data_IF_333164830232
#
_entry.id   IF_333164830232
#
_cell.length_a   1.000
_cell.length_b   1.000
_cell.length_c   1.000
_cell.angle_alpha   90.00
_cell.angle_beta   90.00
_cell.angle_gamma   90.00
#
_symmetry.space_group_name_H-M   'P 1'
#
loop_
_entity.id
_entity.type
_entity.pdbx_description
1 polymer ?
#
# COMPACT_ATOMS: atom_id res chain seq x y z
N UNK A 1 -16.47 5.45 -1.26
CA UNK A 1 -16.52 5.06 -2.79
C UNK A 1 -16.00 6.06 -4.07
N UNK A 2 -17.10 7.45 -3.57
CA UNK A 2 -16.26 8.53 -4.61
C UNK A 2 -15.30 9.16 -4.72
N UNK A 3 -14.32 8.44 -3.19
CA UNK A 3 -13.11 8.87 -3.27
C UNK A 3 -11.37 8.54 -3.63
N UNK A 4 -12.39 6.82 -3.67
CA UNK A 4 -11.51 5.86 -4.57
C UNK A 4 -11.70 6.12 -5.88
N UNK A 5 -12.62 6.28 -6.33
CA UNK A 5 -13.09 6.50 -7.93
C UNK A 5 -12.31 8.23 -8.47
N UNK A 6 -12.57 8.95 -7.75
CA UNK A 6 -11.85 10.07 -8.16
C UNK A 6 -10.06 9.74 -8.30
N UNK A 7 -9.56 9.08 -6.89
CA UNK A 7 -8.27 8.39 -7.28
C UNK A 7 -7.91 7.72 -8.40
N UNK A 8 -8.47 7.32 -8.86
CA UNK A 8 -8.28 6.13 -10.10
C UNK A 8 -8.37 6.97 -11.29
N UNK A 9 -9.29 8.33 -11.54
CA UNK A 9 -9.06 9.09 -12.43
C UNK A 9 -7.68 10.09 -12.77
N UNK A 10 -6.75 10.01 -11.15
CA UNK A 10 -5.96 10.93 -11.35
C UNK A 10 -4.24 10.25 -12.28
N UNK A 11 -3.51 11.24 -12.57
CA UNK A 11 -2.39 10.69 -12.91
C UNK A 11 -1.63 10.46 -11.84
N UNK A 12 -0.17 9.80 -12.30
CA UNK A 12 0.47 9.52 -11.13
C UNK A 12 1.49 10.98 -10.74
N UNK A 13 1.14 12.04 -11.07
CA UNK A 13 1.79 13.03 -10.87
C UNK A 13 0.64 13.95 -9.57
N UNK A 14 -0.69 13.99 -10.79
CA UNK A 14 -2.13 14.38 -9.44
C UNK A 14 -2.20 13.67 -8.23
N UNK A 15 -2.02 12.29 -8.80
CA UNK A 15 -2.22 11.56 -7.45
C UNK A 15 -1.37 11.87 -6.28
N UNK A 16 0.35 12.17 -6.62
CA UNK A 16 1.01 12.63 -5.98
C UNK A 16 1.24 13.77 -4.80
N UNK A 17 0.22 14.41 -5.63
CA UNK A 17 0.14 15.86 -5.29
C UNK A 17 -1.35 15.75 -4.06
N UNK A 18 -2.14 15.39 -4.67
CA UNK A 18 -3.30 15.05 -3.94
C UNK A 18 -3.23 14.46 -2.65
N UNK A 19 -2.25 13.19 -2.90
CA UNK A 19 -1.24 12.11 -1.19
C UNK A 19 -1.14 13.38 -0.46
N UNK A 20 -0.08 14.09 -0.99
CA UNK A 20 0.31 15.18 -0.02
C UNK A 20 0.12 15.86 0.47
N UNK A 21 -1.33 16.68 0.49
CA UNK A 21 -2.22 17.34 0.41
C UNK A 21 -3.13 16.71 1.37
N UNK A 22 -3.30 16.05 1.00
CA UNK A 22 -4.31 14.86 2.09
C UNK A 22 -3.27 14.13 3.74
N UNK A 23 -2.35 14.13 3.09
CA UNK A 23 -1.38 13.60 4.73
C UNK A 23 -1.25 14.95 5.12
N UNK A 24 -1.38 16.56 4.78
CA UNK A 24 -1.01 17.40 5.74
C UNK A 24 -1.78 17.93 6.55
N UNK A 25 -2.91 17.05 6.13
CA UNK A 25 -4.40 17.31 7.24
C UNK A 25 -4.38 16.23 8.94
N UNK A 26 -3.30 15.43 8.53
CA UNK A 26 -2.78 14.31 9.49
C UNK A 26 -1.31 14.04 10.37
N UNK A 27 -0.74 15.11 9.35
CA UNK A 27 1.38 14.52 9.80
C UNK A 27 1.61 16.15 9.37
N UNK A 28 2.46 16.40 10.33
CA UNK A 28 3.08 17.50 10.35
C UNK A 28 4.43 17.80 9.49
N UNK A 29 5.32 16.37 9.40
CA UNK A 29 6.74 16.35 8.42
C UNK A 29 6.01 15.35 7.41
N UNK A 30 6.37 16.41 6.54
CA UNK A 30 5.74 15.64 5.20
C UNK A 30 6.53 16.03 4.16
N UNK A 31 7.25 15.40 3.58
CA UNK A 31 8.50 14.96 2.03
C UNK A 31 7.72 14.76 0.93
N UNK A 32 7.96 15.58 0.18
CA UNK A 32 7.43 15.58 -0.99
C UNK A 32 8.90 15.49 -2.04
N UNK A 33 9.75 14.28 -2.47
CA UNK A 33 10.68 14.35 -3.16
C UNK A 33 9.84 13.95 -4.62
N UNK A 34 10.87 14.29 -5.59
CA UNK A 34 10.85 13.27 -7.48
C UNK A 34 10.41 11.85 -7.36
N UNK A 35 10.75 11.13 -6.49
CA UNK A 35 10.25 9.67 -6.46
C UNK A 35 9.32 9.03 -5.42
N UNK A 36 9.02 9.90 -4.50
CA UNK A 36 7.97 9.41 -3.08
C UNK A 36 7.56 10.96 -2.65
N UNK A 37 6.57 10.24 -1.82
CA UNK A 37 5.84 11.23 -0.92
C UNK A 37 6.03 10.54 0.82
N UNK A 38 6.81 11.28 1.31
CA UNK A 38 6.93 10.10 2.86
C UNK A 38 6.22 11.38 4.06
N UNK A 39 5.48 10.65 4.92
CA UNK A 39 4.99 11.52 5.80
C UNK A 39 5.49 10.47 7.40
N UNK A 40 5.96 11.20 8.13
CA UNK A 40 6.03 10.78 9.50
C UNK A 40 5.14 10.65 10.29
N UNK A 41 4.46 9.57 11.34
CA UNK A 41 3.69 8.82 11.87
C UNK A 41 4.62 8.77 13.35
N UNK A 42 3.61 8.98 14.60
CA UNK A 42 4.15 8.22 15.79
C UNK A 42 3.74 6.79 16.03
N UNK A 43 2.74 5.97 15.27
CA UNK A 43 2.64 4.69 15.27
C UNK A 43 3.87 3.68 14.41
N UNK A 44 4.26 2.84 15.37
CA UNK A 44 5.51 2.11 14.87
C UNK A 44 5.34 1.17 13.72
N UNK A 45 4.99 1.79 12.81
CA UNK A 45 4.78 0.71 11.57
C UNK A 45 5.00 1.86 10.52
N UNK A 46 5.08 1.20 9.13
CA UNK A 46 5.48 1.74 8.28
C UNK A 46 4.39 1.43 7.13
N UNK A 47 3.65 2.48 6.63
CA UNK A 47 2.87 1.69 5.71
C UNK A 47 2.75 2.55 4.43
N UNK A 48 2.68 1.63 3.32
CA UNK A 48 3.65 1.51 1.51
C UNK A 48 2.49 1.05 0.85
N UNK A 49 2.39 2.26 -0.26
CA UNK A 49 1.68 2.17 -1.28
C UNK A 49 2.29 2.59 -2.73
N UNK A 50 1.94 2.19 -4.00
CA UNK A 50 2.64 3.25 -4.86
C UNK A 50 1.49 3.74 -5.51
N UNK A 51 2.09 5.10 -6.66
CA UNK A 51 1.46 5.87 -7.40
C UNK A 51 0.96 5.78 -8.85
N UNK A 52 1.63 4.91 -9.46
CA UNK A 52 1.80 4.46 -10.96
C UNK A 52 0.92 3.44 -10.85
N UNK A 53 0.48 2.96 -12.34
CA UNK A 53 -0.77 2.23 -12.86
C UNK A 53 0.33 1.79 -14.35
N UNK A 54 -0.24 0.22 -14.99
CA UNK A 54 0.71 0.25 -16.21
C UNK A 54 -0.67 0.56 -17.29
N UNK A 55 -1.51 1.32 -16.56
CA UNK A 55 -2.72 1.42 -18.00
C UNK A 55 -2.16 2.81 -18.59
N UNK A 56 -2.56 2.82 -19.40
CA UNK A 56 -1.58 4.36 -20.29
C UNK A 56 -2.88 5.38 -20.59
N UNK A 57 -4.33 4.86 -20.19
CA UNK A 57 -5.21 5.56 -20.40
C UNK A 57 -6.08 5.75 -18.76
N UNK A 58 -6.39 6.82 -18.09
CA UNK A 58 -6.78 6.57 -16.85
C UNK A 58 -8.72 6.26 -17.37
N UNK A 59 -9.33 6.05 -16.26
CA UNK A 59 -10.36 5.58 -16.45
C UNK A 59 -11.56 6.77 -16.55
N UNK A 60 -12.05 7.15 -17.85
CA UNK A 60 -13.39 8.24 -18.01
C UNK A 60 -14.57 7.51 -17.69
N UNK A 61 -15.08 6.28 -17.57
CA UNK A 61 -16.21 5.50 -17.46
C UNK A 61 -15.73 4.48 -16.42
N UNK A 62 -16.04 5.09 -15.54
CA UNK A 62 -16.09 4.11 -14.22
C UNK A 62 -17.28 3.48 -14.31
N UNK A 63 -17.60 2.08 -14.07
CA UNK A 63 -18.97 0.98 -14.23
C UNK A 63 -18.97 0.61 -12.70
N UNK A 64 -19.89 0.88 -12.50
CA UNK A 64 -20.39 0.13 -10.80
C UNK A 64 -21.30 -0.68 -10.87
N UNK A 65 -20.67 -2.32 -10.46
CA UNK A 65 -22.16 -3.25 -10.18
C UNK A 65 -22.15 -3.40 -8.61
N UNK A 66 -23.40 -2.35 -8.75
CA UNK A 66 -24.06 -2.53 -6.84
C UNK A 66 -24.33 -3.80 -6.30
N UNK A 67 -24.74 -4.54 -7.16
CA UNK A 67 -25.29 -6.15 -6.82
C UNK A 67 -24.11 -6.76 -6.51
N UNK A 68 -23.34 -6.81 -6.91
CA UNK A 68 -21.78 -7.87 -7.03
C UNK A 68 -20.64 -6.98 -5.98
N UNK A 69 -20.61 -5.87 -5.65
CA UNK A 69 -20.11 -4.88 -5.37
C UNK A 69 -18.74 -4.45 -5.74
N UNK A 70 -18.54 -4.18 -7.71
CA UNK A 70 -17.45 -4.55 -8.30
C UNK A 70 -17.67 -2.73 -9.11
N UNK A 71 -16.08 -2.69 -9.13
CA UNK A 71 -15.87 -1.32 -9.77
C UNK A 71 -15.08 -1.79 -10.80
N UNK A 72 -15.34 -1.19 -12.03
CA UNK A 72 -14.35 -1.90 -12.95
C UNK A 72 -14.35 -0.57 -14.08
N UNK A 73 -13.15 -0.63 -15.18
CA UNK A 73 -13.43 0.32 -16.03
C UNK A 73 -13.10 0.04 -17.76
N UNK A 74 -13.11 -0.19 -18.80
CA UNK A 74 -13.35 -0.10 -19.75
C UNK A 74 -11.25 -0.37 -20.29
N UNK A 75 -10.97 0.87 -19.42
CA UNK A 75 -9.21 1.16 -19.48
C UNK A 75 -8.64 0.69 -18.64
N UNK A 76 -9.46 -0.20 -18.18
CA UNK A 76 -8.50 -0.54 -16.79
C UNK A 76 -8.77 0.40 -15.73
N UNK A 77 -9.15 -0.02 -14.32
CA UNK A 77 -9.19 0.56 -13.31
C UNK A 77 -8.43 1.35 -12.26
N UNK A 78 -7.35 0.92 -12.82
CA UNK A 78 -5.98 0.71 -11.97
C UNK A 78 -6.02 0.55 -10.28
N UNK A 79 -6.91 -0.55 -10.08
CA UNK A 79 -6.80 -0.86 -8.77
C UNK A 79 -5.38 -1.64 -7.89
N UNK A 80 -4.92 -1.72 -8.62
CA UNK A 80 -3.19 -1.68 -8.70
C UNK A 80 -2.42 -0.36 -9.15
N UNK A 81 -2.02 0.62 -8.17
CA UNK A 81 -2.37 0.26 -6.61
C UNK A 81 -3.07 1.95 -5.73
N UNK A 82 -4.06 2.06 -6.41
CA UNK A 82 -5.10 2.84 -6.00
C UNK A 82 -6.30 2.34 -5.00
N UNK A 83 -5.90 0.88 -5.10
CA UNK A 83 -6.78 0.48 -3.57
C UNK A 83 -5.75 0.41 -2.41
N UNK A 84 -4.71 0.11 -2.18
CA UNK A 84 -3.53 0.52 -1.41
C UNK A 84 -3.65 1.96 -0.79
N UNK A 85 -3.22 2.76 -1.59
CA UNK A 85 -3.54 4.45 -1.75
C UNK A 85 -4.77 4.61 -0.80
N UNK A 86 -5.93 3.81 -1.64
CA UNK A 86 -7.08 4.47 -0.69
C UNK A 86 -7.15 3.93 0.52
N UNK A 87 -6.62 2.67 1.10
CA UNK A 87 -6.49 2.00 2.29
C UNK A 87 -5.87 2.51 3.07
N UNK A 88 -4.78 2.88 2.74
CA UNK A 88 -3.88 3.87 3.72
C UNK A 88 -4.60 4.77 4.25
N UNK A 89 -5.45 6.24 3.62
CA UNK A 89 -5.96 6.89 4.34
C UNK A 89 -7.30 6.36 4.95
N UNK A 90 -7.88 5.09 4.99
CA UNK A 90 -8.66 4.66 5.94
C UNK A 90 -7.75 3.99 6.87
N UNK A 91 -6.71 3.63 6.76
CA UNK A 91 -6.18 3.22 8.12
C UNK A 91 -5.44 4.17 9.12
N UNK A 92 -5.24 5.48 8.49
CA UNK A 92 -4.32 6.88 8.89
C UNK A 92 -6.12 7.33 9.85
N UNK A 93 -6.94 7.09 9.51
CA UNK A 93 -8.31 7.76 10.57
C UNK A 93 -8.31 7.21 12.01
N UNK A 94 -7.58 5.89 12.41
CA UNK A 94 -7.41 5.43 13.23
C UNK A 94 -5.88 5.22 13.95
N UNK A 95 -4.19 5.13 13.07
CA UNK A 95 -3.24 5.11 13.29
C UNK A 95 -2.81 6.17 13.02
N UNK A 96 -1.93 6.98 13.55
CA UNK A 96 -0.74 7.75 13.05
C UNK A 96 0.11 7.26 12.44
N UNK A 97 0.52 6.40 11.61
CA UNK A 97 1.60 5.53 11.13
C UNK A 97 2.47 6.64 9.78
N UNK A 98 3.45 5.74 10.34
CA UNK A 98 4.78 6.47 8.94
C UNK A 98 4.02 6.21 7.60
N UNK A 99 4.29 7.01 6.88
CA UNK A 99 3.48 6.15 5.02
C UNK A 99 4.59 6.63 4.27
N UNK A 100 4.52 6.10 3.55
CA UNK A 100 5.77 5.87 2.14
C UNK A 100 4.90 5.60 0.83
N UNK A 101 4.52 6.75 0.02
CA UNK A 101 4.19 6.33 -1.31
C UNK A 101 5.27 6.55 -2.55
N UNK A 102 5.42 5.34 -3.58
CA UNK A 102 6.17 5.53 -3.98
C UNK A 102 5.71 5.67 -5.43
N UNK A 103 6.66 6.12 -6.54
CA UNK A 103 6.43 6.44 -8.19
C UNK A 103 6.78 5.76 -8.65
N UNK A 104 6.73 4.98 -9.94
CA UNK A 104 7.22 3.84 -10.60
C UNK A 104 7.51 2.59 -9.93
N UNK A 105 6.42 2.15 -9.29
CA UNK A 105 6.89 0.77 -8.71
C UNK A 105 6.52 -0.51 -10.16
N UNK A 106 6.00 0.08 -11.12
CA UNK A 106 6.07 -0.58 -12.33
C UNK A 106 7.05 -0.90 -13.13
N UNK A 107 8.17 0.27 -12.49
CA UNK A 107 9.59 0.29 -13.58
C UNK A 107 10.22 -0.57 -12.32
N UNK A 108 10.44 -1.31 -11.64
CA UNK A 108 11.23 -2.28 -10.61
C UNK A 108 11.62 -1.03 -9.83
N UNK A 109 10.46 -0.96 -9.15
CA UNK A 109 10.38 0.35 -7.97
C UNK A 109 11.49 0.98 -7.54
N UNK A 110 11.60 2.62 -8.73
CA UNK A 110 12.20 3.42 -8.96
C UNK A 110 12.07 4.20 -7.71
N UNK A 111 11.28 4.46 -7.03
CA UNK A 111 10.84 5.16 -6.30
C UNK A 111 11.23 4.84 -4.55
N UNK A 112 11.02 3.27 -4.66
CA UNK A 112 11.74 2.83 -3.26
C UNK A 112 13.11 2.94 -3.47
N UNK A 113 13.49 2.63 -4.55
CA UNK A 113 14.83 2.87 -4.53
C UNK A 113 15.69 4.47 -5.07
N UNK A 114 15.21 5.30 -5.26
CA UNK A 114 15.42 6.62 -4.68
C UNK A 114 15.52 7.11 -3.31
N UNK A 115 14.16 5.98 -2.80
CA UNK A 115 13.71 6.78 -1.12
C UNK A 115 15.25 6.43 -0.36
N UNK A 116 15.68 4.80 -0.64
CA UNK A 116 16.55 4.54 0.19
C UNK A 116 17.86 4.72 0.09
N UNK A 117 17.95 5.48 -0.92
CA UNK A 117 19.42 6.03 -1.37
C UNK A 117 19.61 7.51 -0.52
N UNK A 118 18.39 8.11 -0.10
CA UNK A 118 18.48 9.70 0.47
C UNK A 118 18.45 9.72 2.02
N UNK A 119 18.97 10.95 2.06
CA UNK A 119 18.87 11.18 3.53
C UNK A 119 17.56 11.29 4.38
N UNK A 120 16.43 11.31 3.72
CA UNK A 120 14.99 11.12 4.59
C UNK A 120 14.65 9.81 4.90
N UNK A 121 15.35 8.47 4.33
CA UNK A 121 15.11 7.36 4.69
C UNK A 121 16.04 7.26 6.12
N UNK A 122 17.01 8.07 6.57
CA UNK A 122 17.47 7.95 7.60
C UNK A 122 17.04 8.83 8.69
N UNK A 123 17.11 8.04 10.15
CA UNK A 123 16.68 8.23 10.81
C UNK A 123 14.75 8.15 10.68
N UNK A 124 14.16 6.99 10.13
CA UNK A 124 12.63 6.56 10.05
C UNK A 124 13.13 5.65 10.92
N UNK A 125 12.15 5.09 12.54
CA UNK A 125 11.69 4.46 13.34
C UNK A 125 10.69 3.43 12.92
N UNK A 126 10.51 2.32 12.41
CA UNK A 126 9.22 1.44 12.73
C UNK A 126 9.60 0.18 13.26
N UNK A 127 8.66 -1.03 13.42
CA UNK A 127 9.31 -1.81 14.20
C UNK A 127 8.59 -3.34 12.88
N UNK A 128 8.07 -2.60 11.69
CA UNK A 128 7.57 -3.11 10.36
C UNK A 128 6.76 -2.66 9.51
N UNK A 129 7.01 -3.10 8.62
CA UNK A 129 6.36 -2.36 7.12
C UNK A 129 4.93 -3.31 6.43
N UNK A 130 4.16 -2.30 6.49
CA UNK A 130 2.51 -3.16 5.39
C UNK A 130 2.51 -2.67 4.37
N UNK A 131 2.58 -3.30 3.28
CA UNK A 131 2.65 -2.80 1.90
C UNK A 131 0.90 -3.17 1.53
N UNK A 132 0.10 -2.52 0.82
CA UNK A 132 -1.32 -2.87 0.33
C UNK A 132 -1.11 -2.82 -0.90
N UNK A 133 -0.40 -3.67 -1.90
CA UNK A 133 -0.30 -3.88 -3.49
C UNK A 133 -0.34 -5.14 -3.75
N UNK A 134 -1.05 -6.00 -2.83
CA UNK A 134 -1.43 -7.70 -3.70
C UNK A 134 -3.34 -7.74 -4.13
N UNK A 135 -2.89 -8.40 -4.83
CA UNK A 135 -4.29 -8.55 -5.65
C UNK A 135 -5.34 -9.85 -4.66
N UNK A 136 -6.28 -9.77 -4.75
CA UNK A 136 -6.91 -10.75 -3.97
C UNK A 136 -7.74 -10.36 -2.90
N UNK A 137 -8.23 -11.19 -2.05
CA UNK A 137 -8.67 -10.69 -0.54
C UNK A 137 -8.04 -11.12 0.68
N UNK A 138 -7.45 -12.27 0.68
CA UNK A 138 -6.83 -12.83 1.73
C UNK A 138 -4.99 -13.01 1.42
N UNK A 139 -4.56 -12.84 0.76
CA UNK A 139 -3.10 -12.80 0.62
C UNK A 139 -2.20 -11.94 1.56
N UNK A 140 -1.22 -12.77 1.51
CA UNK A 140 0.00 -12.25 2.42
C UNK A 140 1.06 -12.53 1.83
N UNK A 141 1.57 -11.42 1.06
CA UNK A 141 3.33 -12.41 1.04
C UNK A 141 4.50 -11.46 1.41
N UNK A 142 5.42 -12.07 1.73
CA UNK A 142 6.98 -12.04 2.69
C UNK A 142 7.87 -11.54 1.35
N UNK A 143 7.92 -12.08 0.52
CA UNK A 143 9.17 -12.33 -0.25
C UNK A 143 10.05 -13.25 0.19
N UNK A 144 11.57 -12.17 0.39
CA UNK A 144 12.16 -13.12 1.16
C UNK A 144 13.01 -12.97 2.48
N UNK A 145 11.56 -12.08 2.96
CA UNK A 145 11.71 -12.08 4.66
C UNK A 145 11.27 -13.44 5.41
N UNK A 146 12.33 -14.19 6.06
CA UNK A 146 11.86 -15.57 6.85
C UNK A 146 11.45 -15.24 7.84
N UNK A 147 11.32 -14.61 8.39
CA UNK A 147 10.82 -13.74 10.04
C UNK A 147 9.67 -14.68 10.43
N UNK A 148 9.82 -15.80 11.16
CA UNK A 148 9.00 -16.78 11.47
C UNK A 148 7.40 -16.34 12.12
N UNK A 149 8.32 -15.40 13.43
CA UNK A 149 7.62 -14.65 14.34
C UNK A 149 6.28 -13.63 13.02
N UNK A 150 7.15 -12.97 12.53
CA UNK A 150 6.43 -11.91 11.61
C UNK A 150 5.22 -12.36 11.06
N UNK A 151 5.84 -13.64 10.13
CA UNK A 151 4.85 -14.57 9.38
C UNK A 151 3.49 -15.34 10.26
N UNK A 152 3.91 -15.66 11.65
CA UNK A 152 2.70 -16.11 12.38
C UNK A 152 2.24 -15.13 12.87
N UNK A 153 2.79 -13.64 13.49
CA UNK A 153 2.02 -12.34 13.60
C UNK A 153 0.64 -12.33 12.97
N UNK A 154 1.10 -12.33 11.53
CA UNK A 154 0.37 -11.56 10.21
C UNK A 154 -0.54 -12.81 10.18
N UNK A 155 -0.40 -13.68 9.92
CA UNK A 155 -1.56 -14.46 9.22
C UNK A 155 -2.07 -15.52 10.97
N UNK A 156 -2.03 -15.01 11.71
CA UNK A 156 -3.17 -15.70 12.97
C UNK A 156 -4.23 -15.99 12.53
N UNK A 157 -4.90 -15.23 11.95
CA UNK A 157 -6.04 -15.15 11.68
C UNK A 157 -7.08 -14.74 10.44
N UNK A 158 -6.88 -13.86 9.91
CA UNK A 158 -7.06 -13.80 8.35
C UNK A 158 -6.27 -13.66 6.55
N UNK A 159 -4.99 -13.31 6.88
CA UNK A 159 -4.40 -13.63 6.48
C UNK A 159 -3.94 -15.00 5.98
N UNK A 160 -3.23 -15.73 4.67
CA UNK A 160 -2.89 -16.52 4.10
C UNK A 160 -1.44 -16.12 3.18
N UNK A 161 -0.43 -17.32 3.76
CA UNK A 161 0.71 -17.03 3.08
C UNK A 161 0.60 -17.64 1.32
N UNK A 162 1.32 -15.92 0.92
CA UNK A 162 1.04 -16.45 -0.89
C UNK A 162 2.71 -16.43 -0.91
N UNK A 163 2.90 -15.78 -1.99
CA UNK A 163 3.94 -16.36 -3.13
C UNK A 163 3.61 -14.99 -3.87
N UNK A 164 4.84 -13.89 -3.99
CA UNK A 164 5.07 -12.98 -5.00
C UNK A 164 6.27 -12.38 -5.72
N UNK A 165 6.29 -12.05 -6.87
CA UNK A 165 7.51 -11.75 -7.52
C UNK A 165 8.48 -10.68 -7.29
N UNK A 166 8.20 -9.29 -7.39
CA UNK A 166 8.29 -8.49 -6.54
C UNK A 166 7.18 -7.08 -6.16
N UNK A 167 8.04 -6.21 -5.34
CA UNK A 167 7.17 -4.59 -5.05
C UNK A 167 8.11 -4.54 -4.46
N UNK A 168 7.69 -2.84 -3.97
CA UNK A 168 8.71 -2.31 -3.27
C UNK A 168 9.18 -2.49 -1.52
N UNK A 169 8.49 -3.52 -0.82
CA UNK A 169 8.84 -3.75 0.16
C UNK A 169 10.03 -4.80 -0.21
N UNK A 170 10.68 -5.25 -0.94
CA UNK A 170 11.31 -5.78 -1.77
C UNK A 170 12.36 -5.24 -1.57
N UNK A 171 12.55 -3.70 -1.72
CA UNK A 171 13.89 -3.12 -2.03
C UNK A 171 13.98 -2.12 0.11
N UNK A 172 13.34 -2.32 0.47
CA UNK A 172 12.17 -1.56 1.84
C UNK A 172 13.24 -2.41 2.89
N UNK A 173 12.57 -3.80 2.94
CA UNK A 173 12.70 -4.38 4.01
C UNK A 173 14.45 -4.98 4.18
N UNK A 174 15.20 -5.01 3.26
CA UNK A 174 16.43 -5.36 3.56
C UNK A 174 17.08 -4.11 3.81
N UNK A 175 16.58 -3.15 3.07
CA UNK A 175 17.14 -1.59 3.62
C UNK A 175 17.11 -1.23 4.80
N UNK A 176 16.10 -1.12 5.78
CA UNK A 176 15.96 -0.97 6.93
C UNK A 176 16.03 -2.14 7.96
N UNK A 177 16.46 -3.23 7.70
CA UNK A 177 16.18 -4.84 8.32
C UNK A 177 15.12 -4.71 8.94
N UNK A 178 13.97 -4.61 8.17
CA UNK A 178 12.50 -5.18 8.95
C UNK A 178 11.85 -5.35 7.79
N UNK A 179 11.04 -6.42 8.68
CA UNK A 179 9.95 -7.18 8.51
C UNK A 179 9.23 -6.80 7.55
N UNK A 180 8.42 -7.49 6.20
CA UNK A 180 7.44 -6.23 5.50
C UNK A 180 6.58 -7.66 5.02
N UNK A 181 5.02 -6.69 4.69
CA UNK A 181 4.78 -7.81 4.15
C UNK A 181 3.59 -7.53 2.67
N UNK A 182 3.58 -7.84 2.08
CA UNK A 182 2.38 -7.29 0.94
C UNK A 182 1.06 -8.13 0.95
N UNK A 183 0.16 -7.14 1.19
CA UNK A 183 -1.19 -7.92 1.81
C UNK A 183 -2.10 -7.57 0.89
N UNK A 184 -3.39 -8.52 0.42
CA UNK A 184 -4.25 -8.33 -0.56
C UNK A 184 -5.04 -6.89 -0.11
N UNK A 185 -4.97 -6.00 -1.36
CA UNK A 185 -5.86 -4.44 -1.48
C UNK A 185 -7.18 -4.62 -2.22
N UNK A 186 -8.06 -6.30 -2.63
CA UNK A 186 -9.32 -6.10 -3.09
C UNK A 186 -9.18 -5.78 -4.60
N UNK A 187 -8.19 -5.44 -5.48
CA UNK A 187 -8.48 -5.77 -6.53
C UNK A 187 -8.12 -7.21 -7.27
N UNK A 188 -8.25 -7.31 -8.49
CA UNK A 188 -8.22 -8.51 -9.41
C UNK A 188 -7.59 -8.19 -11.10
N UNK A 189 -7.10 -8.86 -11.37
CA UNK A 189 -6.78 -9.11 -12.97
C UNK A 189 -5.70 -8.38 -13.13
N UNK A 190 -4.63 -7.61 -12.08
CA UNK A 190 -3.86 -6.77 -12.26
C UNK A 190 -3.30 -6.97 -13.39
N UNK A 191 -2.73 -5.02 -14.30
CA UNK A 191 -2.23 -5.05 -15.50
C UNK A 191 -2.92 -5.81 -16.94
N UNK A 192 -4.50 -6.28 -16.17
CA UNK A 192 -5.36 -5.88 -17.85
C UNK A 192 -6.43 -5.12 -18.04
N UNK A 193 -6.90 -4.72 -18.99
CA UNK A 193 -7.91 -4.07 -19.38
C UNK A 193 -9.31 -4.42 -18.43
N UNK A 194 -9.34 -5.59 -17.95
CA UNK A 194 -10.42 -6.00 -17.76
C UNK A 194 -10.15 -6.38 -16.03
N UNK A 195 -9.41 -5.35 -15.58
CA UNK A 195 -9.17 -5.18 -13.72
C UNK A 195 -10.30 -5.06 -13.30
N UNK A 196 -10.31 -5.43 -12.05
CA UNK A 196 -11.53 -4.47 -11.55
C UNK A 196 -11.55 -4.90 -9.84
N UNK A 197 -12.12 -4.14 -9.08
CA UNK A 197 -12.66 -3.99 -7.78
C UNK A 197 -13.23 -4.70 -7.24
N UNK A 198 -12.89 -5.58 -5.85
CA UNK A 198 -14.18 -5.94 -5.20
C UNK A 198 -14.08 -5.35 -4.21
N UNK A 199 -15.53 -3.98 -3.93
CA UNK A 199 -15.24 -2.85 -2.57
C UNK A 199 -15.55 -3.39 -1.21
N UNK A 200 -16.46 -5.02 -1.18
CA UNK A 200 -16.26 -5.73 -0.05
C UNK A 200 -14.98 -6.17 0.69
N UNK A 201 -14.06 -6.79 -0.37
CA UNK A 201 -12.87 -7.29 -0.47
C UNK A 201 -11.97 -6.00 0.57
N UNK A 202 -12.10 -5.20 -0.28
CA UNK A 202 -10.82 -3.28 -0.33
C UNK A 202 -11.50 -3.49 1.37
N UNK A 203 -12.77 -3.04 1.77
CA UNK A 203 -12.99 -2.65 3.27
C UNK A 203 -12.76 -3.76 4.01
N UNK A 204 -12.73 -5.09 3.79
CA UNK A 204 -12.70 -6.10 4.82
C UNK A 204 -10.93 -6.14 4.96
N UNK A 205 -10.34 -5.52 4.09
CA UNK A 205 -8.99 -5.76 4.37
C UNK A 205 -8.54 -4.35 4.81
N UNK A 206 -8.73 -3.71 5.04
CA UNK A 206 -8.98 -2.22 5.85
C UNK A 206 -9.03 -2.58 7.37
N UNK A 207 -10.16 -3.08 7.52
CA UNK A 207 -10.84 -3.96 8.73
C UNK A 207 -9.65 -4.98 9.27
N UNK A 208 -9.33 -5.95 7.93
CA UNK A 208 -8.26 -6.89 9.00
C UNK A 208 -6.79 -5.88 9.37
N UNK A 209 -5.99 -5.07 8.49
CA UNK A 209 -5.24 -4.37 8.81
C UNK A 209 -5.10 -3.76 9.75
N UNK A 210 -6.16 -2.61 10.16
CA UNK A 210 -6.56 -2.24 11.62
C UNK A 210 -6.33 -3.05 12.46
N UNK A 211 -7.09 -4.58 12.24
CA UNK A 211 -6.96 -5.29 13.45
C UNK A 211 -5.49 -5.74 14.08
N UNK A 212 -4.95 -5.78 13.25
CA UNK A 212 -3.14 -6.43 12.43
C UNK A 212 -2.14 -5.37 13.50
N UNK A 213 -2.95 -3.81 13.21
CA UNK A 213 -2.20 -2.91 13.81
C UNK A 213 -2.71 -2.67 15.24
N UNK A 214 -3.92 -2.77 15.87
CA UNK A 214 -4.21 -2.92 16.71
C UNK A 214 -3.93 -4.38 18.04
N UNK A 215 -3.18 -4.74 17.45
CA UNK A 215 -2.53 -6.41 18.30
C UNK A 215 -0.78 -5.64 18.34
N UNK A 216 -0.44 -4.72 17.55
CA UNK A 216 1.04 -4.47 17.72
C UNK A 216 1.52 -3.47 18.86
N UNK A 217 2.77 -4.06 19.48
CA UNK A 217 3.09 -3.16 20.71
C UNK A 217 4.26 -3.00 20.22
N UNK A 218 4.66 -1.81 20.77
CA UNK A 218 5.89 -1.00 20.61
C UNK A 218 7.25 -1.41 20.95
N UNK A 219 7.47 -3.36 21.32
CA UNK A 219 8.37 -3.69 21.27
C UNK A 219 8.43 -4.77 20.26
N UNK A 220 7.15 -5.00 19.31
CA UNK A 220 7.20 -5.86 18.70
C UNK A 220 7.69 -5.69 16.92
N UNK A 221 9.55 -5.30 17.47
CA UNK A 221 10.28 -5.31 16.72
C UNK A 221 10.85 -6.56 15.47
N UNK A 222 10.10 -6.33 13.82
CA UNK A 222 10.36 -7.97 13.78
C UNK A 222 11.65 -7.59 12.27
N UNK A 223 12.82 -8.17 12.57
CA UNK A 223 13.46 -8.28 11.68
C UNK A 223 13.53 -8.74 10.66
N UNK A 224 14.20 -8.32 9.20
CA UNK A 224 14.06 -9.02 7.57
C UNK A 224 14.59 -10.50 8.11
N UNK A 225 15.69 -10.61 8.47
CA UNK A 225 16.01 -12.49 8.72
C UNK A 225 16.38 -12.13 9.87
#
# INVERSE_FOLDING_TARGET
MDEFIKMCRFSQEELKEYVADKLSHTHKDIIKADGYVLAKGSFPVLLVAHLDTVHQKLPSDVLIYESLGVITSPQGIGGDDRCGVYMIFEVLKNFNCSVLFCKDEEQHGIGAGKFVCSEDASGLSFNYIIEFDRKGSTDAVFYKCENQAFIDFVTADYYVKSTGTFTDICVLSPHFNRAGVNISSGYYKAHRTDEYVVWRDMQRNIKEACGLLTRTEQKDIFSFM
#
